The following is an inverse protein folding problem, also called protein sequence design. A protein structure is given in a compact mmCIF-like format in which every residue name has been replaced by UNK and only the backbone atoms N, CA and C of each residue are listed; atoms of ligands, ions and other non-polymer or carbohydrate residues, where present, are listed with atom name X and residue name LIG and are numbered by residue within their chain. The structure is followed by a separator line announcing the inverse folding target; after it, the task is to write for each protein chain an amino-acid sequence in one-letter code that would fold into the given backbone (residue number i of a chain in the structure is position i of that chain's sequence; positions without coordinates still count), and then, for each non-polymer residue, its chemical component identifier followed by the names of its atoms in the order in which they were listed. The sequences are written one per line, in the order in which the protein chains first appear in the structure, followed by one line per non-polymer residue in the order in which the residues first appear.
data_IF_156882218415
#
_entry.id   IF_156882218415
#
_cell.length_a   1.000
_cell.length_b   1.000
_cell.length_c   1.000
_cell.angle_alpha   90.00
_cell.angle_beta   90.00
_cell.angle_gamma   90.00
#
_symmetry.space_group_name_H-M   'P 1'
#
loop_
_entity.id
_entity.type
_entity.pdbx_description
1 polymer ?
#
# COMPACT_ATOMS: atom_id res chain seq x y z
N UNK A 1 -20.91 0.38 -5.01
CA UNK A 1 -19.88 0.95 -4.13
C UNK A 1 -18.70 0.45 -4.28
N UNK A 2 -17.61 1.58 -4.09
CA UNK A 2 -16.19 1.37 -4.10
C UNK A 2 -16.15 0.63 -2.76
N UNK A 3 -15.25 -0.28 -2.90
CA UNK A 3 -14.61 -1.35 -2.16
C UNK A 3 -13.31 -0.44 -1.28
N UNK A 4 -13.38 -0.01 -0.23
CA UNK A 4 -12.53 0.59 0.61
C UNK A 4 -11.96 -0.57 1.68
N UNK A 5 -10.77 -0.70 1.45
CA UNK A 5 -9.61 -1.75 2.10
C UNK A 5 -9.70 -1.25 3.47
N UNK A 6 -9.95 -2.09 4.54
CA UNK A 6 -10.03 -1.71 6.12
C UNK A 6 -8.67 -2.39 6.71
N UNK A 7 -7.57 -1.98 6.89
CA UNK A 7 -5.88 -1.75 7.35
C UNK A 7 -6.02 -1.93 8.92
N UNK A 8 -5.76 -2.36 9.39
CA UNK A 8 -5.38 -2.74 11.04
C UNK A 8 -3.58 -2.13 11.39
N UNK A 9 -3.12 -2.08 12.35
CA UNK A 9 -2.56 -2.10 13.00
C UNK A 9 -1.62 -3.42 13.13
N UNK A 10 -2.79 -4.70 13.20
CA UNK A 10 -2.04 -6.02 12.99
C UNK A 10 -1.81 -6.23 11.45
N UNK A 11 -2.34 -5.89 10.42
CA UNK A 11 -2.12 -5.67 9.14
C UNK A 11 -0.60 -5.00 8.83
N UNK A 12 -0.14 -4.16 9.24
CA UNK A 12 0.65 -3.14 8.87
C UNK A 12 1.76 -4.31 9.43
N UNK A 13 2.00 -4.04 10.53
CA UNK A 13 2.83 -5.00 11.09
C UNK A 13 3.37 -6.70 10.62
N UNK A 14 2.26 -7.43 10.04
CA UNK A 14 2.26 -8.69 9.20
C UNK A 14 2.76 -8.03 7.47
N UNK A 15 2.47 -6.78 7.27
CA UNK A 15 3.06 -6.75 6.45
C UNK A 15 4.49 -6.48 6.05
N UNK A 16 5.15 -5.65 7.05
CA UNK A 16 6.36 -5.29 7.31
C UNK A 16 7.34 -6.53 7.63
N UNK A 17 6.89 -7.27 8.40
CA UNK A 17 7.36 -8.62 8.30
C UNK A 17 7.77 -9.37 7.57
N UNK A 18 6.33 -9.61 6.26
CA UNK A 18 6.63 -10.95 5.34
C UNK A 18 7.87 -9.91 4.30
N UNK A 19 7.32 -8.64 3.67
CA UNK A 19 8.09 -8.12 2.95
C UNK A 19 9.27 -7.14 3.05
N UNK A 20 9.85 -7.02 4.21
CA UNK A 20 11.05 -6.43 4.54
C UNK A 20 11.81 -7.41 5.42
N UNK A 21 13.28 -7.07 5.32
CA UNK A 21 14.36 -7.85 5.91
C UNK A 21 14.14 -7.57 7.29
N UNK A 22 14.49 -8.60 8.52
CA UNK A 22 14.15 -8.21 9.59
C UNK A 22 15.14 -7.34 9.86
N UNK A 23 15.87 -7.08 9.89
CA UNK A 23 17.09 -6.31 10.07
C UNK A 23 16.29 -4.51 10.38
N UNK A 24 15.51 -4.03 9.01
CA UNK A 24 14.68 -3.12 8.54
C UNK A 24 13.59 -2.99 9.58
N UNK A 25 13.41 -3.64 10.50
CA UNK A 25 11.59 -3.65 10.83
C UNK A 25 12.06 -2.60 11.95
N UNK A 26 12.70 -2.09 12.76
CA UNK A 26 12.69 -1.42 14.01
C UNK A 26 13.04 0.24 13.17
N UNK A 27 13.77 0.25 12.54
CA UNK A 27 13.75 1.27 11.44
C UNK A 27 12.37 1.87 11.02
N UNK A 28 11.40 1.18 9.93
CA UNK A 28 10.50 0.85 9.06
C UNK A 28 9.34 1.66 10.69
N UNK A 29 9.48 1.06 11.57
CA UNK A 29 8.24 0.71 12.83
C UNK A 29 8.18 2.16 13.07
N UNK A 30 9.46 2.87 13.41
CA UNK A 30 9.61 4.25 13.87
C UNK A 30 9.16 5.06 12.89
N UNK A 31 9.03 4.80 11.78
CA UNK A 31 8.28 5.85 11.20
C UNK A 31 6.89 5.75 10.59
N UNK A 32 6.56 4.27 11.09
CA UNK A 32 5.18 4.56 10.69
C UNK A 32 4.41 6.06 12.37
N UNK A 33 5.45 6.11 13.55
CA UNK A 33 4.55 6.51 14.24
C UNK A 33 4.66 8.30 13.78
N UNK A 34 5.88 8.34 12.55
CA UNK A 34 5.43 9.54 12.36
C UNK A 34 4.18 9.77 11.11
N UNK A 35 3.58 9.01 11.12
CA UNK A 35 2.22 9.15 10.07
C UNK A 35 1.22 9.44 10.92
N UNK A 36 0.73 11.19 10.41
CA UNK A 36 -0.49 11.35 10.92
C UNK A 36 -1.62 11.47 9.90
N UNK A 37 -1.65 11.14 9.01
CA UNK A 37 -1.92 11.62 7.70
C UNK A 37 -3.48 10.61 7.84
N UNK A 38 -4.59 11.43 6.88
CA UNK A 38 -5.80 10.95 6.87
C UNK A 38 -5.51 9.56 6.46
N UNK A 39 -6.38 8.63 7.03
CA UNK A 39 -6.15 6.93 6.62
C UNK A 39 -4.84 6.60 6.83
N UNK A 40 -4.62 6.78 7.93
CA UNK A 40 -3.29 6.62 8.29
C UNK A 40 -2.38 5.21 8.19
N UNK A 41 -3.31 3.88 8.50
CA UNK A 41 -2.67 2.80 8.45
C UNK A 41 -2.97 2.56 6.67
N UNK A 42 -4.04 2.86 5.88
CA UNK A 42 -4.30 2.72 4.77
C UNK A 42 -2.77 2.84 4.13
N UNK A 43 -2.50 3.98 4.47
CA UNK A 43 -1.50 5.03 3.34
C UNK A 43 0.14 4.41 4.19
N UNK A 44 0.41 3.59 5.24
CA UNK A 44 1.46 2.83 5.36
C UNK A 44 1.38 1.25 4.95
N UNK A 45 0.17 1.02 4.93
CA UNK A 45 0.17 -0.07 4.00
C UNK A 45 0.06 0.16 2.14
N UNK A 46 -0.16 0.87 1.77
CA UNK A 46 0.42 2.16 0.59
C UNK A 46 2.01 1.62 0.25
N UNK A 47 2.29 2.46 1.28
CA UNK A 47 3.92 2.52 1.07
C UNK A 47 4.86 1.77 1.14
N UNK A 48 4.20 0.48 1.90
CA UNK A 48 4.87 -1.14 2.21
C UNK A 48 4.74 -1.55 0.77
N UNK A 49 3.71 -1.84 -0.01
CA UNK A 49 3.42 -2.14 -1.05
C UNK A 49 4.80 -1.68 -2.36
N UNK A 50 4.24 -0.24 -2.03
CA UNK A 50 4.78 0.49 -3.52
C UNK A 50 6.45 0.40 -3.21
N UNK A 51 6.95 0.75 -2.33
CA UNK A 51 8.24 0.32 -1.76
C UNK A 51 9.09 -0.92 -2.38
N UNK A 52 8.18 -2.04 -1.60
CA UNK A 52 8.55 -3.71 -2.17
C UNK A 52 9.58 -4.05 -1.59
N UNK A 53 10.09 -3.64 -0.52
CA UNK A 53 10.68 -4.38 0.44
C UNK A 53 12.24 -3.39 0.52
N UNK A 54 12.24 -2.28 -0.42
CA UNK A 54 13.27 -1.20 -0.15
C UNK A 54 13.23 -0.13 0.92
N UNK A 55 13.69 -0.01 2.09
CA UNK A 55 13.91 0.78 2.75
C UNK A 55 13.70 2.06 2.47
N UNK A 56 14.64 2.34 1.61
CA UNK A 56 14.74 4.35 1.11
C UNK A 56 13.58 4.31 0.28
N UNK A 57 13.02 3.55 -0.19
CA UNK A 57 11.89 3.68 -1.48
C UNK A 57 10.17 3.71 -0.24
N UNK A 58 10.26 3.16 0.66
CA UNK A 58 10.05 3.08 2.11
C UNK A 58 9.70 4.80 2.36
N UNK A 59 10.82 5.03 2.98
CA UNK A 59 10.76 6.72 2.93
C UNK A 59 10.23 7.53 2.43
N UNK A 60 10.78 7.61 1.06
CA UNK A 60 10.22 8.48 -0.10
C UNK A 60 8.77 8.10 -0.49
N UNK A 61 8.33 7.24 -0.44
CA UNK A 61 6.92 6.97 -0.19
C UNK A 61 6.22 7.48 0.66
N UNK A 62 6.64 7.84 1.78
CA UNK A 62 6.16 8.28 2.91
C UNK A 62 6.26 10.34 2.84
N UNK A 63 7.47 10.41 2.20
CA UNK A 63 7.24 11.93 2.42
C UNK A 63 6.71 12.18 1.22
N UNK A 64 6.23 11.68 -0.10
CA UNK A 64 5.69 11.81 -1.30
C UNK A 64 3.89 11.40 -0.44
N UNK A 65 3.41 10.91 0.03
CA UNK A 65 2.29 10.69 0.99
C UNK A 65 1.89 11.73 1.61
N UNK A 66 2.66 12.89 2.43
CA UNK A 66 2.49 14.24 3.44
C UNK A 66 2.08 14.60 2.72
N UNK A 67 2.17 14.79 0.98
CA UNK A 67 1.13 15.94 0.34
C UNK A 67 0.33 15.39 -0.85
N UNK A 68 0.91 14.23 -0.74
CA UNK A 68 -0.33 13.76 -1.77
C UNK A 68 -0.53 11.82 -1.44
N UNK A 69 -1.00 11.86 -0.62
CA UNK A 69 -1.67 10.60 0.18
C UNK A 69 -2.27 9.73 -0.90
N UNK A 70 -3.61 10.70 -1.37
CA UNK A 70 -4.23 9.60 -2.40
C UNK A 70 -3.78 9.60 -3.76
N UNK A 71 -3.34 9.86 -3.96
CA UNK A 71 -2.49 9.28 -4.62
C UNK A 71 -1.47 7.89 -4.57
N UNK A 72 -0.82 7.99 -3.57
CA UNK A 72 -0.02 7.12 -2.66
C UNK A 72 -0.24 5.82 -2.59
N UNK A 73 -2.03 6.04 -2.39
CA UNK A 73 -3.38 5.00 -1.94
C UNK A 73 -3.30 4.42 -3.11
N UNK A 74 -3.71 5.26 -4.31
CA UNK A 74 -4.17 5.06 -5.80
C UNK A 74 -3.33 3.86 -6.36
N UNK A 75 -1.86 4.71 -6.30
CA UNK A 75 -0.86 3.69 -6.74
C UNK A 75 -0.84 2.41 -6.60
N UNK A 76 -1.18 2.35 -5.15
CA UNK A 76 -1.06 0.54 -4.56
C UNK A 76 -2.34 0.15 -4.53
N UNK A 77 -3.45 0.51 -4.39
CA UNK A 77 -4.95 0.08 -4.35
C UNK A 77 -5.41 -0.51 -5.94
N UNK A 78 -4.90 0.48 -6.65
CA UNK A 78 -5.46 0.65 -8.38
C UNK A 78 -4.23 0.44 -9.09
N UNK A 79 -3.65 -0.83 -8.94
CA UNK A 79 -2.48 -1.35 -9.77
C UNK A 79 -3.01 -1.35 -11.48
N UNK A 80 -2.06 -1.54 -11.98
CA UNK A 80 -2.03 -1.11 -13.54
C UNK A 80 -2.64 -2.57 -13.90
N UNK A 81 -3.73 -2.70 -15.00
CA UNK A 81 -4.50 -3.86 -15.44
C UNK A 81 -3.41 -4.02 -16.79
N UNK A 82 -2.81 -5.26 -17.19
CA UNK A 82 -2.43 -5.44 -18.82
C UNK A 82 -3.58 -5.86 -19.21
N UNK A 83 -3.28 -5.36 -21.03
CA UNK A 83 -4.12 -5.32 -21.67
C UNK A 83 -5.84 -4.77 -21.18
N UNK A 84 -5.82 -3.31 -20.62
CA UNK A 84 -6.71 -2.48 -20.42
C UNK A 84 -8.03 -2.59 -20.96
N UNK A 85 -7.10 -2.35 -22.44
CA UNK A 85 -8.37 -2.03 -23.62
C UNK A 85 -9.57 -3.00 -23.41
N UNK A 86 -9.11 -4.18 -23.09
CA UNK A 86 -9.83 -5.32 -23.18
C UNK A 86 -11.19 -5.86 -22.10
N UNK A 87 -11.05 -5.07 -21.18
CA UNK A 87 -12.24 -5.02 -20.60
C UNK A 87 -12.99 -3.92 -20.04
N UNK A 88 -14.20 -4.18 -19.84
CA UNK A 88 -15.10 -3.01 -19.29
C UNK A 88 -14.21 -1.88 -17.84
N UNK A 89 -14.73 -1.05 -17.59
CA UNK A 89 -14.39 -0.83 -16.76
C UNK A 89 -14.39 -1.47 -15.02
N UNK A 90 -15.89 -1.36 -14.77
CA UNK A 90 -16.37 -3.05 -13.95
C UNK A 90 -15.13 -4.01 -13.79
N UNK A 91 -14.78 -4.31 -15.00
CA UNK A 91 -13.76 -5.59 -15.34
C UNK A 91 -12.45 -5.08 -14.72
N UNK A 92 -11.97 -3.99 -14.92
CA UNK A 92 -11.06 -3.14 -14.60
C UNK A 92 -10.27 -3.29 -13.17
N UNK A 93 -11.64 -2.53 -12.58
CA UNK A 93 -11.64 -2.43 -11.19
C UNK A 93 -11.67 -3.62 -10.32
N UNK A 94 -12.79 -4.70 -11.10
CA UNK A 94 -12.75 -5.93 -10.25
C UNK A 94 -11.11 -6.50 -10.13
N UNK A 95 -10.13 -6.24 -11.28
CA UNK A 95 -9.23 -7.04 -11.50
C UNK A 95 -7.88 -6.26 -10.18
N UNK A 96 -8.11 -4.85 -10.37
CA UNK A 96 -7.28 -4.12 -9.46
C UNK A 96 -8.06 -4.40 -7.84
N UNK A 97 -8.71 -4.48 -7.49
CA UNK A 97 -9.08 -5.34 -6.50
C UNK A 97 -8.21 -6.28 -6.21
N UNK A 98 -8.76 -7.48 -6.96
CA UNK A 98 -8.37 -8.94 -6.65
C UNK A 98 -6.66 -8.61 -6.59
N UNK A 99 -6.05 -7.93 -7.39
CA UNK A 99 -4.77 -7.40 -7.49
C UNK A 99 -4.18 -7.24 -5.82
N UNK A 100 -4.78 -6.49 -5.34
CA UNK A 100 -4.06 -5.64 -4.18
C UNK A 100 -4.61 -6.69 -2.76
N UNK A 101 -5.64 -7.17 -2.95
CA UNK A 101 -5.92 -8.11 -2.29
C UNK A 101 -5.48 -9.35 -1.97
N UNK A 102 -5.14 -9.92 -3.49
CA UNK A 102 -4.12 -11.02 -3.37
C UNK A 102 -2.72 -10.86 -2.61
N UNK A 103 -2.34 -9.24 -3.07
CA UNK A 103 -1.04 -9.18 -2.28
C UNK A 103 -1.10 -8.71 -0.45
N UNK A 104 -2.31 -8.28 -0.30
CA UNK A 104 -2.69 -7.70 1.01
C UNK A 104 -2.48 -9.57 1.81
N UNK A 105 -3.48 -9.85 1.41
CA UNK A 105 -3.98 -11.26 2.19
C UNK A 105 -2.92 -12.62 2.28
N UNK A 106 -1.48 -12.50 1.25
CA UNK A 106 -1.24 -13.41 1.04
C UNK A 106 0.24 -13.86 2.61
#
# INVERSE_FOLDING_TARGET
SQYTPTVTEEDVERLLKRDYLRETHDEIRSLFISVTIRERLRVIAACLKNAGGDVEHFKAQLSTANGYWRETISEAEYPRVKRASQYTETEIHDKQREQYLSWFER
#
